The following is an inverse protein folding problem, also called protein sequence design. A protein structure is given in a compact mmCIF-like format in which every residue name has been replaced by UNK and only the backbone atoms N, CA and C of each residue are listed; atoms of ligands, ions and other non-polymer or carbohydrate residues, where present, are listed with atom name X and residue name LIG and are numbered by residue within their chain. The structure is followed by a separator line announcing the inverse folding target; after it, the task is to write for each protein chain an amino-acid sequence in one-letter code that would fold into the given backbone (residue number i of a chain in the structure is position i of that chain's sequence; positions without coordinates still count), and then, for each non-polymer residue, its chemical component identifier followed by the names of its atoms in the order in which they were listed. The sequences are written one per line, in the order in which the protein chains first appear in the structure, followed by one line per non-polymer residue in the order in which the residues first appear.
data_IF_690157816280
#
_entry.id   IF_690157816280
#
_cell.length_a   1.000
_cell.length_b   1.000
_cell.length_c   1.000
_cell.angle_alpha   90.00
_cell.angle_beta   90.00
_cell.angle_gamma   90.00
#
_symmetry.space_group_name_H-M   'P 1'
#
loop_
_entity.id
_entity.type
_entity.pdbx_description
1 polymer ?
#
# COMPACT_ATOMS: atom_id res chain seq x y z
N UNK A 1 -22.10 -30.77 2.22
CA UNK A 1 -22.40 -29.43 0.91
C UNK A 1 -22.09 -28.33 1.89
N UNK A 2 -21.18 -28.05 1.63
CA UNK A 2 -20.63 -26.32 1.85
C UNK A 2 -21.25 -25.11 1.72
N UNK A 3 -21.84 -24.54 2.96
CA UNK A 3 -22.83 -23.18 2.14
C UNK A 3 -21.90 -21.93 2.59
N UNK A 4 -21.37 -21.38 1.56
CA UNK A 4 -21.15 -19.85 1.40
C UNK A 4 -21.75 -18.46 2.53
N UNK A 5 -21.37 -18.90 3.44
CA UNK A 5 -22.15 -17.19 4.03
C UNK A 5 -21.16 -16.30 3.56
N UNK A 6 -21.47 -15.42 2.66
CA UNK A 6 -21.38 -13.98 1.88
C UNK A 6 -21.03 -13.21 2.80
N UNK A 7 -19.74 -12.85 3.62
CA UNK A 7 -19.69 -11.62 3.90
C UNK A 7 -20.49 -10.30 3.16
N UNK A 8 -21.55 -10.16 3.97
CA UNK A 8 -22.48 -8.54 3.42
C UNK A 8 -21.68 -7.45 3.97
N UNK A 9 -20.08 -6.91 3.29
CA UNK A 9 -19.65 -6.00 3.63
C UNK A 9 -20.53 -4.75 3.41
N UNK A 10 -21.04 -4.31 4.61
CA UNK A 10 -22.17 -2.79 4.86
C UNK A 10 -21.32 -1.16 4.35
N UNK A 11 -21.57 -1.44 3.15
CA UNK A 11 -20.90 -0.60 2.51
C UNK A 11 -22.31 0.42 1.52
N UNK A 12 -23.25 0.12 2.19
CA UNK A 12 -24.74 1.39 2.49
C UNK A 12 -25.03 2.01 2.98
N UNK A 13 -24.26 3.22 2.94
CA UNK A 13 -24.38 4.39 3.50
C UNK A 13 -24.71 5.47 2.01
N UNK A 14 -25.78 5.12 1.37
CA UNK A 14 -26.11 6.18 0.10
C UNK A 14 -27.88 5.54 0.23
N UNK A 15 -28.59 6.16 1.49
CA UNK A 15 -29.59 6.58 1.38
C UNK A 15 -29.89 7.39 0.67
N UNK A 16 -30.26 6.94 -1.08
CA UNK A 16 -31.20 7.77 -2.13
C UNK A 16 -32.64 7.64 -1.26
N UNK A 17 -32.63 8.73 -0.70
CA UNK A 17 -34.27 9.38 0.33
C UNK A 17 -35.13 10.04 -0.95
N UNK A 18 -35.37 9.05 -1.84
CA UNK A 18 -36.59 8.99 -2.72
C UNK A 18 -37.92 9.51 -1.89
N UNK A 19 -38.17 10.41 -1.66
CA UNK A 19 -39.30 10.49 -1.04
C UNK A 19 -40.50 10.85 -1.93
N UNK A 20 -41.31 9.87 -1.66
CA UNK A 20 -42.37 9.87 -2.52
C UNK A 20 -43.47 10.48 -1.50
N UNK A 21 -44.49 11.91 -2.46
CA UNK A 21 -45.33 11.81 -1.39
C UNK A 21 -47.17 10.87 -1.50
N UNK A 22 -47.98 11.57 -0.94
CA UNK A 22 -49.00 11.15 -1.01
C UNK A 22 -49.91 10.91 -2.21
N UNK A 23 -49.08 11.70 -3.18
CA UNK A 23 -49.88 12.04 -4.73
C UNK A 23 -49.13 11.19 -5.79
N UNK A 24 -48.21 10.53 -5.46
CA UNK A 24 -47.44 9.62 -6.22
C UNK A 24 -46.34 10.57 -6.94
N UNK A 25 -46.36 11.74 -7.10
CA UNK A 25 -45.07 12.12 -7.77
C UNK A 25 -43.60 12.29 -7.43
N UNK A 26 -42.95 11.52 -8.30
CA UNK A 26 -41.33 11.38 -8.04
C UNK A 26 -40.36 12.60 -8.52
N UNK A 27 -40.50 13.49 -7.31
CA UNK A 27 -39.41 14.63 -7.44
C UNK A 27 -38.06 14.05 -8.02
N UNK A 28 -37.17 13.98 -9.02
CA UNK A 28 -36.10 14.06 -9.26
C UNK A 28 -35.10 14.84 -8.43
N UNK A 29 -34.30 14.72 -7.52
CA UNK A 29 -33.69 15.96 -7.29
C UNK A 29 -31.87 15.67 -8.34
N UNK A 30 -32.11 16.78 -8.88
CA UNK A 30 -31.24 16.44 -10.10
C UNK A 30 -29.93 16.91 -9.39
N UNK A 31 -28.54 15.60 -9.38
CA UNK A 31 -27.72 16.27 -8.75
C UNK A 31 -27.09 15.57 -10.14
N UNK A 32 -26.21 16.43 -11.00
CA UNK A 32 -24.96 16.31 -11.66
C UNK A 32 -24.13 15.26 -11.30
N UNK A 33 -23.93 14.24 -11.42
CA UNK A 33 -22.82 13.33 -11.07
C UNK A 33 -21.41 13.42 -12.01
N UNK A 34 -20.61 14.26 -11.65
CA UNK A 34 -19.56 15.00 -12.21
C UNK A 34 -18.81 15.65 -12.13
N UNK A 35 -18.34 16.45 -11.32
CA UNK A 35 -17.10 17.66 -11.58
C UNK A 35 -16.27 17.47 -9.81
N UNK A 36 -16.23 16.94 -8.63
CA UNK A 36 -15.86 16.65 -7.33
C UNK A 36 -15.12 15.79 -6.84
N UNK A 37 -15.30 14.47 -7.36
CA UNK A 37 -14.47 13.14 -7.15
C UNK A 37 -13.27 12.79 -7.66
N UNK A 38 -12.11 14.01 -7.45
CA UNK A 38 -10.93 13.92 -8.53
C UNK A 38 -9.84 13.78 -7.22
N UNK A 39 -10.41 14.49 -6.17
CA UNK A 39 -9.18 15.06 -5.28
C UNK A 39 -8.77 13.95 -4.01
N UNK A 40 -8.76 12.63 -4.43
CA UNK A 40 -8.31 11.32 -3.59
C UNK A 40 -7.70 10.36 -3.80
N UNK A 41 -6.74 11.00 -5.17
CA UNK A 41 -5.88 9.72 -5.99
C UNK A 41 -4.55 9.91 -5.00
N UNK A 42 -4.46 8.92 -3.94
CA UNK A 42 -3.08 8.65 -2.89
C UNK A 42 -1.74 9.01 -3.95
N UNK A 43 -1.22 10.22 -3.09
CA UNK A 43 -0.07 10.50 -4.04
C UNK A 43 1.08 9.66 -3.73
N UNK A 44 0.99 8.56 -4.80
CA UNK A 44 2.09 7.66 -4.57
C UNK A 44 3.43 7.88 -4.03
N UNK A 45 3.72 9.12 -4.01
CA UNK A 45 5.09 9.71 -3.65
C UNK A 45 5.29 9.93 -1.99
N UNK A 46 4.05 9.60 -1.40
CA UNK A 46 4.08 9.92 0.07
C UNK A 46 4.28 8.48 0.32
N UNK A 47 4.22 7.31 -0.09
CA UNK A 47 4.47 6.10 0.37
C UNK A 47 5.86 5.04 -0.32
N UNK A 48 6.83 6.44 -0.56
CA UNK A 48 8.29 6.09 -0.91
C UNK A 48 9.11 6.30 0.67
N UNK A 49 9.66 5.02 0.26
CA UNK A 49 10.53 5.06 1.94
C UNK A 49 12.56 5.13 0.99
N UNK A 50 13.01 5.77 2.27
CA UNK A 50 14.39 6.36 1.68
C UNK A 50 15.68 5.20 1.53
N UNK A 51 16.09 5.20 0.76
CA UNK A 51 16.89 4.26 0.51
C UNK A 51 17.85 3.65 2.07
N UNK A 52 18.00 4.91 2.91
CA UNK A 52 18.71 4.59 4.28
C UNK A 52 17.76 3.64 5.20
N UNK A 53 16.62 4.18 5.21
CA UNK A 53 15.41 2.97 6.26
C UNK A 53 15.05 1.91 5.05
N UNK A 54 14.91 1.48 3.86
CA UNK A 54 15.06 0.36 3.51
C UNK A 54 16.34 -0.97 3.42
N UNK A 55 17.57 -0.29 3.64
CA UNK A 55 18.77 -0.90 4.16
C UNK A 55 18.59 -0.88 5.70
N UNK A 56 18.31 -0.06 6.42
CA UNK A 56 18.46 -0.51 8.22
C UNK A 56 17.19 -1.44 8.30
N UNK A 57 15.95 -1.83 7.48
CA UNK A 57 15.00 -2.51 8.05
C UNK A 57 15.55 -3.96 7.53
N UNK A 58 16.40 -3.80 5.98
CA UNK A 58 17.01 -5.35 5.64
C UNK A 58 17.85 -5.79 6.23
N UNK A 59 18.73 -5.07 7.35
CA UNK A 59 19.79 -5.33 8.23
C UNK A 59 19.42 -5.86 9.29
N UNK A 60 17.85 -5.27 10.32
CA UNK A 60 17.34 -5.88 11.09
C UNK A 60 16.27 -6.80 10.99
N UNK A 61 15.97 -7.52 9.78
CA UNK A 61 15.23 -8.50 9.21
C UNK A 61 16.38 -9.48 9.61
N UNK A 62 17.44 -9.53 9.03
CA UNK A 62 18.59 -10.26 8.87
C UNK A 62 19.51 -11.02 10.00
N UNK A 63 19.05 -9.67 10.68
CA UNK A 63 19.83 -9.96 12.20
C UNK A 63 18.77 -10.68 13.03
N UNK A 64 17.01 -10.38 12.54
CA UNK A 64 16.03 -11.41 13.25
C UNK A 64 16.16 -12.52 12.73
N UNK A 65 16.03 -12.90 11.69
CA UNK A 65 15.75 -14.35 11.02
C UNK A 65 17.10 -15.11 10.81
N UNK A 66 17.97 -14.36 10.81
CA UNK A 66 19.38 -15.33 10.68
C UNK A 66 20.39 -15.31 12.02
N UNK A 67 20.45 -16.80 12.59
CA UNK A 67 21.39 -17.00 13.64
C UNK A 67 22.70 -15.98 14.01
N UNK A 68 23.38 -15.70 14.77
CA UNK A 68 24.70 -15.23 14.68
C UNK A 68 25.70 -16.05 14.47
N UNK A 69 25.54 -17.41 14.54
CA UNK A 69 26.71 -18.44 14.44
C UNK A 69 26.51 -18.95 13.25
N UNK A 70 25.78 -18.68 12.50
CA UNK A 70 25.45 -18.38 10.66
C UNK A 70 26.60 -17.62 10.13
N UNK A 71 27.07 -16.66 10.61
CA UNK A 71 27.85 -15.78 10.07
C UNK A 71 29.49 -16.40 10.25
N UNK A 72 29.19 -17.09 11.24
CA UNK A 72 31.05 -17.50 12.09
C UNK A 72 31.58 -16.12 12.45
N UNK A 73 31.65 -15.34 12.15
CA UNK A 73 32.37 -14.15 12.74
C UNK A 73 31.33 -12.64 12.23
N UNK A 74 31.82 -11.51 13.09
CA UNK A 74 31.28 -10.52 12.88
C UNK A 74 31.77 -10.03 11.73
N UNK A 75 32.32 -9.86 11.15
CA UNK A 75 33.32 -9.40 10.30
C UNK A 75 32.98 -10.28 8.61
N UNK A 76 32.53 -11.11 8.68
CA UNK A 76 31.56 -11.31 7.52
C UNK A 76 30.24 -11.31 7.76
N UNK A 77 29.67 -10.55 8.49
CA UNK A 77 28.16 -9.84 8.97
C UNK A 77 28.39 -8.56 7.91
N UNK A 78 29.81 -7.47 9.04
CA UNK A 78 30.19 -6.29 7.72
C UNK A 78 30.50 -6.74 5.83
N UNK A 79 31.00 -7.55 6.08
CA UNK A 79 30.74 -7.87 4.37
C UNK A 79 29.73 -7.66 3.79
N UNK A 80 28.59 -9.01 4.59
CA UNK A 80 27.46 -8.61 3.53
C UNK A 80 26.86 -7.82 3.95
N UNK A 81 26.73 -6.99 5.29
CA UNK A 81 26.07 -5.65 5.33
C UNK A 81 26.74 -4.72 4.49
N UNK A 82 28.06 -4.42 3.61
CA UNK A 82 28.81 -3.93 2.72
C UNK A 82 28.04 -4.47 1.17
N UNK A 83 27.87 -5.62 1.49
CA UNK A 83 27.11 -5.94 -0.24
C UNK A 83 26.13 -5.25 -0.23
N UNK A 84 24.74 -5.72 0.38
CA UNK A 84 23.33 -5.41 1.21
C UNK A 84 23.08 -3.85 0.15
N UNK A 85 24.28 -2.94 0.87
CA UNK A 85 24.36 -1.43 0.58
C UNK A 85 24.49 -1.28 -0.78
N UNK A 86 25.50 -1.98 -1.46
CA UNK A 86 25.73 -2.13 -3.06
C UNK A 86 24.45 -2.56 -3.99
N UNK A 87 24.31 -3.56 -3.44
CA UNK A 87 22.66 -4.27 -4.22
C UNK A 87 21.61 -3.43 -3.90
N UNK A 88 21.56 -2.59 -2.48
CA UNK A 88 19.75 -2.37 -2.89
C UNK A 88 20.16 -0.53 -3.76
N UNK A 89 21.64 0.20 -3.52
CA UNK A 89 21.68 0.76 -4.28
C UNK A 89 21.64 0.86 -6.00
N UNK A 90 22.67 -0.22 -6.32
CA UNK A 90 21.86 -0.48 -7.58
C UNK A 90 20.48 -0.58 -8.22
N UNK A 91 20.03 -1.58 -7.43
CA UNK A 91 18.88 -1.80 -7.04
C UNK A 91 18.18 -0.68 -7.55
N UNK A 92 17.73 0.60 -6.48
CA UNK A 92 17.43 1.35 -6.57
C UNK A 92 17.41 2.49 -7.98
N UNK A 93 18.21 2.50 -8.52
CA UNK A 93 19.08 2.90 -9.86
C UNK A 93 18.10 2.30 -10.86
N UNK A 94 18.37 0.92 -10.94
CA UNK A 94 17.40 0.52 -11.94
C UNK A 94 15.81 0.55 -12.09
N UNK A 95 15.76 0.68 -10.64
CA UNK A 95 13.90 1.09 -10.76
C UNK A 95 13.52 2.09 -11.01
N UNK A 96 14.65 3.11 -10.99
CA UNK A 96 14.47 4.92 -11.27
C UNK A 96 14.61 4.96 -12.96
N UNK A 97 15.43 3.94 -13.29
CA UNK A 97 15.49 3.92 -14.62
C UNK A 97 14.45 3.63 -15.87
N UNK A 98 14.18 2.18 -15.25
CA UNK A 98 12.73 2.05 -16.31
C UNK A 98 11.42 2.82 -15.47
N UNK A 99 11.19 3.82 -15.18
CA UNK A 99 10.07 4.66 -14.86
C UNK A 99 10.35 5.75 -15.24
N UNK A 100 11.49 6.76 -15.67
CA UNK A 100 11.88 7.97 -16.93
C UNK A 100 11.61 7.44 -17.70
#
# INVERSE_FOLDING_TARGET
MVSENSIQLKSQASQMNMTIDSVGNSTIADRVPGKNEIEHKPRFLEFTCSHAKVFRYAILVTKAVIPKAFWGCEKNFEVFQSCMCVYLSHAYIWLTLIRS
#
